data_IF_682935249776
#
_entry.id   IF_682935249776
#
_cell.length_a   1.000
_cell.length_b   1.000
_cell.length_c   1.000
_cell.angle_alpha   90.00
_cell.angle_beta   90.00
_cell.angle_gamma   90.00
#
_symmetry.space_group_name_H-M   'P 1'
#
loop_
_entity.id
_entity.type
_entity.pdbx_description
1 polymer ?
#
# COMPACT_ATOMS: atom_id res chain seq x y z
N UNK A 1 10.20 -14.81 -8.62
CA UNK A 1 9.14 -14.27 -10.05
C UNK A 1 8.21 -13.19 -9.03
N UNK A 2 8.51 -11.86 -9.13
CA UNK A 2 6.94 -10.74 -8.70
C UNK A 2 6.80 -10.16 -9.69
N UNK A 3 5.46 -11.34 -10.32
CA UNK A 3 4.80 -11.13 -11.66
C UNK A 3 3.00 -10.66 -11.12
N UNK A 4 2.96 -9.48 -11.27
CA UNK A 4 1.66 -8.94 -11.57
C UNK A 4 0.65 -8.67 -10.04
N UNK A 5 1.30 -9.28 -9.04
CA UNK A 5 0.23 -9.48 -7.89
C UNK A 5 -0.73 -8.18 -7.48
N UNK A 6 -0.36 -6.82 -7.72
CA UNK A 6 -1.43 -5.76 -7.59
C UNK A 6 -1.14 -4.37 -8.73
N UNK A 7 -0.32 -4.78 -9.68
CA UNK A 7 0.26 -3.48 -10.53
C UNK A 7 -0.55 -3.12 -11.50
N UNK A 8 -1.75 -2.61 -11.88
CA UNK A 8 -1.98 -1.72 -13.52
C UNK A 8 -0.86 -1.44 -14.50
N UNK A 9 -0.16 -2.23 -15.14
CA UNK A 9 0.97 -2.41 -16.03
C UNK A 9 0.84 -0.97 -16.67
N UNK A 10 -0.08 0.40 -16.42
CA UNK A 10 -0.03 1.39 -17.13
C UNK A 10 0.62 2.90 -16.37
N UNK A 11 0.91 2.63 -15.61
CA UNK A 11 2.06 3.56 -14.56
C UNK A 11 3.18 4.26 -15.38
N UNK A 12 2.74 5.58 -15.81
CA UNK A 12 3.98 6.24 -16.04
C UNK A 12 4.42 6.79 -14.95
N UNK A 13 6.22 6.27 -15.17
CA UNK A 13 6.61 6.76 -13.97
C UNK A 13 6.44 8.51 -13.06
N UNK A 14 6.24 9.39 -13.57
CA UNK A 14 5.53 10.58 -13.68
C UNK A 14 4.07 10.75 -13.08
N UNK A 15 3.36 9.85 -13.39
CA UNK A 15 1.62 9.68 -12.66
C UNK A 15 2.06 10.46 -11.80
N UNK A 16 1.08 11.44 -11.83
CA UNK A 16 0.75 12.14 -10.24
C UNK A 16 -0.31 11.19 -9.49
N UNK A 17 -0.14 11.48 -8.24
CA UNK A 17 -0.49 10.29 -7.16
C UNK A 17 -0.83 12.01 -6.26
N UNK A 18 -2.54 11.66 -5.75
CA UNK A 18 -2.61 12.51 -4.12
C UNK A 18 -2.31 11.37 -3.50
N UNK A 19 -1.35 11.83 -2.54
CA UNK A 19 -0.98 10.88 -1.47
C UNK A 19 -1.70 11.27 0.15
N UNK A 20 -2.24 10.70 0.85
CA UNK A 20 -2.87 10.75 2.59
C UNK A 20 -2.40 9.83 3.23
N UNK A 21 -1.93 10.64 4.66
CA UNK A 21 -1.63 9.83 5.36
C UNK A 21 -2.41 10.11 7.09
N UNK A 22 -3.13 9.03 7.73
CA UNK A 22 -3.15 9.42 9.04
C UNK A 22 -3.00 8.28 9.86
N UNK A 23 -2.66 8.44 10.98
CA UNK A 23 -2.98 7.67 12.61
C UNK A 23 -4.04 7.06 12.61
N UNK A 24 -4.91 6.09 12.37
CA UNK A 24 -6.17 5.41 12.63
C UNK A 24 -6.02 4.84 14.48
N UNK A 25 -4.74 4.59 14.68
CA UNK A 25 -4.72 4.12 16.50
C UNK A 25 -2.86 4.37 16.60
N UNK A 26 -2.40 4.79 17.60
CA UNK A 26 -1.13 5.45 18.02
C UNK A 26 0.08 4.74 17.41
N UNK A 27 -0.18 2.61 16.96
CA UNK A 27 0.69 2.03 16.47
C UNK A 27 0.27 1.64 14.94
N UNK A 28 -0.71 2.29 14.22
CA UNK A 28 -1.53 2.27 12.97
C UNK A 28 -1.77 3.72 12.04
N UNK A 29 -0.19 3.08 11.29
CA UNK A 29 -0.27 4.20 9.86
C UNK A 29 -1.39 4.13 8.68
N UNK A 30 -2.21 4.88 8.18
CA UNK A 30 -2.98 4.59 7.14
C UNK A 30 -2.52 5.29 5.78
N UNK A 31 -1.86 4.78 4.93
CA UNK A 31 -1.45 5.70 3.87
C UNK A 31 -2.83 5.27 2.94
N UNK A 32 -3.12 6.29 2.02
CA UNK A 32 -3.71 5.94 0.84
C UNK A 32 -3.35 6.93 -0.48
N UNK A 33 -3.50 6.30 -1.71
CA UNK A 33 -2.75 6.71 -2.79
C UNK A 33 -3.88 6.99 -3.93
N UNK A 34 -4.25 8.41 -4.47
CA UNK A 34 -5.37 8.38 -5.17
C UNK A 34 -4.77 8.70 -7.02
N UNK A 35 -4.56 7.79 -7.38
CA UNK A 35 -3.83 7.85 -8.97
C UNK A 35 -5.11 8.82 -10.19
N UNK A 36 -4.40 9.92 -10.22
CA UNK A 36 -5.78 11.64 -10.53
C UNK A 36 -5.69 10.65 -11.84
N UNK A 37 -5.27 10.49 -12.57
CA UNK A 37 -6.02 10.19 -14.12
C UNK A 37 -6.38 8.39 -14.18
N UNK A 38 -6.54 7.84 -13.22
CA UNK A 38 -7.15 6.49 -13.33
C UNK A 38 -8.03 6.43 -11.92
N UNK A 39 -9.13 5.00 -12.17
CA UNK A 39 -9.94 5.31 -11.31
C UNK A 39 -9.18 4.12 -10.23
N UNK A 40 -8.12 4.37 -9.75
CA UNK A 40 -7.04 3.10 -8.90
C UNK A 40 -6.89 3.93 -7.68
N UNK A 41 -6.71 3.39 -6.27
CA UNK A 41 -6.82 3.76 -4.86
C UNK A 41 -5.83 2.58 -4.68
N UNK A 42 -4.57 3.02 -3.54
CA UNK A 42 -4.07 1.78 -2.50
C UNK A 42 -4.38 2.30 -1.43
N UNK A 43 -4.14 1.83 -0.54
CA UNK A 43 -4.53 1.42 0.79
C UNK A 43 -3.32 0.69 1.06
N UNK A 44 -2.43 1.47 2.36
CA UNK A 44 -1.34 0.55 3.07
C UNK A 44 -1.77 0.98 4.35
N UNK A 45 -1.95 -0.19 5.22
CA UNK A 45 -1.80 -0.49 6.80
C UNK A 45 -1.03 -1.12 7.42
N UNK A 46 -0.07 0.10 8.13
CA UNK A 46 1.21 -0.38 8.84
C UNK A 46 1.45 -0.62 9.93
N UNK A 47 1.42 -1.66 10.39
CA UNK A 47 0.89 -1.73 11.99
C UNK A 47 2.30 -1.68 12.34
N UNK A 48 2.72 -0.94 13.44
CA UNK A 48 4.45 -1.16 14.39
C UNK A 48 4.13 -1.69 15.59
N UNK A 49 4.73 -2.29 16.01
CA UNK A 49 5.25 -3.06 17.52
C UNK A 49 6.09 -2.89 18.12
N UNK A 50 6.95 -3.64 18.86
CA UNK A 50 8.67 -3.52 19.50
C UNK A 50 9.33 -3.94 18.42
N UNK A 51 8.86 -4.87 17.71
CA UNK A 51 10.12 -5.67 16.87
C UNK A 51 10.34 -5.47 15.24
N UNK A 52 9.30 -4.34 14.72
CA UNK A 52 9.21 -3.70 14.06
C UNK A 52 8.18 -3.35 13.18
N UNK A 53 7.47 -3.36 12.03
CA UNK A 53 6.35 -3.38 11.13
C UNK A 53 5.52 -4.25 10.31
N UNK A 54 4.05 -4.40 10.68
CA UNK A 54 3.95 -5.00 9.13
C UNK A 54 2.97 -4.43 8.31
N UNK A 55 3.06 -4.11 7.09
CA UNK A 55 2.79 -4.09 6.16
C UNK A 55 1.62 -4.51 5.48
N UNK A 56 -0.16 -4.00 5.44
CA UNK A 56 -0.90 -4.90 4.06
C UNK A 56 -0.60 -3.78 3.36
N UNK A 57 -0.69 -4.23 1.95
CA UNK A 57 -1.36 -3.29 0.58
C UNK A 57 -2.62 -4.02 0.24
N UNK A 58 -3.64 -3.10 -0.23
CA UNK A 58 -4.79 -3.46 -0.81
C UNK A 58 -4.88 -2.42 -2.19
N UNK A 59 -5.85 -2.64 -2.73
CA UNK A 59 -6.55 -1.90 -3.83
C UNK A 59 -8.13 -1.45 -3.83
N UNK A 60 -8.32 -0.38 -4.58
CA UNK A 60 -10.24 -0.98 -4.70
C UNK A 60 -11.00 -1.54 -5.80
N UNK A 61 -9.83 -1.81 -6.81
CA UNK A 61 -10.36 -2.75 -7.78
C UNK A 61 -9.25 -3.60 -8.63
N UNK A 62 -9.10 -4.76 -8.71
CA UNK A 62 -8.14 -5.84 -9.55
C UNK A 62 -8.88 -6.58 -10.36
N UNK A 63 -8.62 -6.95 -11.51
CA UNK A 63 -9.14 -8.08 -11.88
C UNK A 63 -9.29 -9.35 -11.51
N UNK A 64 -8.35 -9.36 -10.15
CA UNK A 64 -7.61 -10.98 -9.59
C UNK A 64 -7.97 -10.11 -8.26
N UNK A 65 -6.86 -10.77 -7.42
CA UNK A 65 -6.75 -10.28 -5.69
C UNK A 65 -6.16 -9.11 -5.88
N UNK A 66 -7.69 -8.34 -4.37
CA UNK A 66 -7.12 -6.58 -4.45
C UNK A 66 -6.48 -6.41 -3.24
N UNK A 67 -5.61 -7.73 -2.95
CA UNK A 67 -4.92 -7.43 -1.32
C UNK A 67 -3.37 -8.33 -1.65
N UNK A 68 -2.31 -7.73 -0.76
CA UNK A 68 -0.95 -8.48 -1.05
C UNK A 68 -0.93 -9.00 0.46
N UNK A 69 0.05 -10.52 0.16
CA UNK A 69 0.72 -10.49 1.37
C UNK A 69 1.38 -10.01 2.27
N UNK A 70 0.42 -9.83 3.57
CA UNK A 70 1.46 -8.84 4.40
C UNK A 70 2.82 -9.24 4.37
N UNK A 71 3.95 -7.70 4.41
CA UNK A 71 4.79 -7.86 4.80
C UNK A 71 5.38 -7.43 6.05
N UNK A 72 6.62 -8.36 6.04
CA UNK A 72 6.86 -7.76 7.43
C UNK A 72 8.86 -7.17 7.66
N UNK A 73 8.96 -5.76 7.84
CA UNK A 73 10.04 -5.59 8.32
C UNK A 73 9.98 -5.51 9.78
N UNK A 74 11.79 -5.96 10.09
CA UNK A 74 12.03 -5.79 11.50
C UNK A 74 13.01 -5.11 11.56
N UNK A 75 12.94 -4.08 13.16
CA UNK A 75 13.65 -3.05 13.39
C UNK A 75 14.98 -3.42 13.53
N UNK A 76 16.13 -3.08 12.73
CA UNK A 76 17.78 -3.33 13.30
C UNK A 76 18.42 -2.07 14.07
N UNK A 77 18.87 -3.10 15.01
CA UNK A 77 19.40 -2.21 16.22
C UNK A 77 20.79 -1.60 15.64
#
# INVERSE_FOLDING_TARGET
MSGWRLHHSYQDARAPILAAAEWASPDVLRLTWHFLEAPFIDTLTLRFDADGVTVEHDVNVNSGPTALPAVRGLRRI
#
